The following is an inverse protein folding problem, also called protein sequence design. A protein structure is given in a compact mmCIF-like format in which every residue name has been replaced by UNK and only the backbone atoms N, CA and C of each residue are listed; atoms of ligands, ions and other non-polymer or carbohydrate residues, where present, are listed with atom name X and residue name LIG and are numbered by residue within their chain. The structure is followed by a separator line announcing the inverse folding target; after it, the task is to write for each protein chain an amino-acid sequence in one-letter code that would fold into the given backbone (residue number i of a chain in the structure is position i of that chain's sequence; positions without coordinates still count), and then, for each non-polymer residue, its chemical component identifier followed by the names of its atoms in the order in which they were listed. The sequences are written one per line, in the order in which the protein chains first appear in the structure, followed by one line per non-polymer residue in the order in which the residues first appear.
data_IF_256920968845
#
_entry.id   IF_256920968845
#
_cell.length_a   1.000
_cell.length_b   1.000
_cell.length_c   1.000
_cell.angle_alpha   90.00
_cell.angle_beta   90.00
_cell.angle_gamma   90.00
#
_symmetry.space_group_name_H-M   'P 1'
#
loop_
_entity.id
_entity.type
_entity.pdbx_description
1 polymer ?
#
# COMPACT_ATOMS: atom_id res chain seq x y z
N UNK A 1 3.78 9.78 -12.81
CA UNK A 1 2.44 9.13 -12.55
C UNK A 1 2.00 8.88 -10.97
N UNK A 2 0.93 9.02 -10.59
CA UNK A 2 1.03 8.65 -9.45
C UNK A 2 0.15 7.13 -9.02
N UNK A 3 0.03 6.78 -8.08
CA UNK A 3 -0.49 5.05 -7.76
C UNK A 3 -1.39 5.47 -6.86
N UNK A 4 -2.69 5.05 -6.83
CA UNK A 4 -3.86 5.15 -5.62
C UNK A 4 -4.60 3.79 -5.38
N UNK A 5 -4.16 3.54 -4.05
CA UNK A 5 -4.82 1.99 -3.57
C UNK A 5 -5.63 2.42 -2.30
N UNK A 6 -6.90 2.29 -2.45
CA UNK A 6 -7.49 2.76 -1.63
C UNK A 6 -8.50 1.47 -0.69
N UNK A 7 -8.64 1.67 0.88
CA UNK A 7 -8.91 1.08 1.46
C UNK A 7 -10.44 1.11 1.85
N UNK A 8 -11.14 0.41 2.01
CA UNK A 8 -12.63 0.78 2.53
C UNK A 8 -13.09 -0.22 4.00
N UNK A 9 -13.27 0.65 4.95
CA UNK A 9 -13.60 -0.12 6.04
C UNK A 9 -14.62 0.62 6.69
N UNK A 10 -14.55 0.27 8.19
CA UNK A 10 -15.69 0.99 8.81
C UNK A 10 -15.01 1.72 9.93
N UNK A 11 -15.40 3.27 9.73
CA UNK A 11 -14.62 4.04 10.81
C UNK A 11 -14.56 3.72 11.93
N UNK A 12 -15.47 3.13 12.81
CA UNK A 12 -15.62 2.16 14.26
C UNK A 12 -14.27 1.09 14.65
N UNK A 13 -13.97 0.61 13.14
CA UNK A 13 -12.75 -0.43 13.60
C UNK A 13 -11.24 -0.04 13.13
N UNK A 14 -10.76 1.44 12.24
CA UNK A 14 -10.15 1.79 12.27
C UNK A 14 -9.30 1.58 13.23
N UNK A 15 -7.35 1.29 13.22
CA UNK A 15 -6.84 1.10 14.09
C UNK A 15 -6.12 1.97 14.47
N UNK A 16 -5.55 2.17 15.76
CA UNK A 16 -4.07 3.44 15.65
C UNK A 16 -3.04 3.10 15.56
N UNK A 17 -2.27 4.06 15.56
CA UNK A 17 -0.98 4.16 15.12
C UNK A 17 -0.30 2.87 15.47
N UNK A 18 0.23 2.68 16.95
CA UNK A 18 0.27 1.36 17.83
C UNK A 18 0.00 0.12 17.09
N UNK A 19 -1.29 0.22 16.83
CA UNK A 19 -1.55 -1.07 16.82
C UNK A 19 -1.69 -1.41 15.21
N UNK A 20 -0.88 -0.57 14.25
CA UNK A 20 -0.76 -0.48 12.93
C UNK A 20 0.58 -1.31 13.10
N UNK A 21 1.73 -0.40 14.24
CA UNK A 21 3.24 -0.76 13.95
C UNK A 21 3.36 -1.78 14.67
N UNK A 22 2.65 -2.35 15.83
CA UNK A 22 3.02 -3.48 16.11
C UNK A 22 2.33 -4.60 15.58
N UNK A 23 1.31 -4.48 14.80
CA UNK A 23 0.97 -5.48 13.71
C UNK A 23 2.01 -6.01 12.77
N UNK A 24 2.56 -4.56 12.23
CA UNK A 24 3.75 -4.78 11.10
C UNK A 24 4.85 -5.34 11.19
N UNK A 25 5.21 -5.04 12.78
CA UNK A 25 6.85 -5.51 13.24
C UNK A 25 6.39 -6.60 13.70
N UNK A 26 5.20 -7.14 14.25
CA UNK A 26 4.77 -8.49 14.80
C UNK A 26 5.33 -9.64 13.24
N UNK A 27 4.90 -9.16 12.17
CA UNK A 27 5.15 -9.84 10.80
C UNK A 27 6.83 -9.76 10.25
N UNK A 28 7.50 -9.24 11.06
CA UNK A 28 9.38 -9.24 11.04
C UNK A 28 9.95 -7.58 10.22
N UNK A 29 8.33 -7.09 10.00
CA UNK A 29 9.42 -5.82 9.51
C UNK A 29 9.87 -4.59 10.55
N UNK A 30 10.70 -3.69 10.14
CA UNK A 30 10.84 -2.44 11.49
C UNK A 30 10.24 -1.64 10.82
N UNK A 31 8.76 -1.50 11.33
CA UNK A 31 8.40 -0.38 10.42
C UNK A 31 8.07 0.54 12.04
N UNK A 32 8.30 1.78 11.70
CA UNK A 32 7.47 3.15 12.54
C UNK A 32 7.15 4.41 11.51
N UNK A 33 5.64 4.89 12.25
CA UNK A 33 5.19 5.92 11.94
C UNK A 33 5.90 7.10 12.83
N UNK A 34 6.54 8.06 11.79
CA UNK A 34 7.35 9.43 12.14
C UNK A 34 5.88 10.31 12.25
N UNK A 35 4.59 9.93 11.62
CA UNK A 35 3.98 11.60 12.01
C UNK A 35 3.50 11.14 13.94
N UNK A 36 3.64 12.79 14.25
CA UNK A 36 3.17 12.83 15.41
C UNK A 36 1.90 13.31 15.32
N UNK A 37 0.68 12.70 15.34
CA UNK A 37 -0.37 12.82 15.28
C UNK A 37 -1.21 11.96 16.20
N UNK A 38 -2.39 12.51 17.23
CA UNK A 38 -3.20 11.85 17.72
C UNK A 38 -4.61 11.38 17.05
N UNK A 39 -4.99 11.67 15.91
CA UNK A 39 -6.07 10.97 15.12
C UNK A 39 -5.39 11.30 13.51
N UNK A 40 -5.06 9.91 13.22
CA UNK A 40 -4.45 9.59 12.06
C UNK A 40 -5.06 10.74 10.39
N UNK A 41 -6.81 10.55 11.17
CA UNK A 41 -7.98 11.28 9.70
C UNK A 41 -7.38 13.09 9.51
N UNK A 42 -6.87 13.35 10.35
CA UNK A 42 -6.60 15.06 10.02
C UNK A 42 -5.37 14.74 9.11
N UNK A 43 -4.75 13.67 8.88
CA UNK A 43 -3.17 13.59 8.33
C UNK A 43 -3.43 13.90 6.30
N UNK A 44 -2.51 14.60 5.61
CA UNK A 44 -2.69 14.69 4.22
C UNK A 44 -1.38 13.80 3.62
N UNK A 45 -0.76 13.62 4.77
CA UNK A 45 0.68 13.11 4.32
C UNK A 45 1.23 12.09 5.43
N UNK A 46 1.28 11.04 5.03
CA UNK A 46 1.66 9.84 5.78
C UNK A 46 3.45 9.93 6.17
N UNK A 47 4.39 9.78 6.93
CA UNK A 47 5.21 9.47 6.51
C UNK A 47 5.93 8.27 7.49
N UNK A 48 6.67 7.47 7.01
CA UNK A 48 6.71 6.31 7.50
C UNK A 48 8.27 5.82 7.26
N UNK A 49 8.85 5.07 8.43
CA UNK A 49 10.38 3.75 8.10
C UNK A 49 9.99 2.91 8.11
N UNK A 50 10.73 2.04 6.77
CA UNK A 50 10.67 0.73 6.85
C UNK A 50 11.97 0.15 6.60
N UNK A 51 12.32 -1.08 7.74
CA UNK A 51 14.06 -1.49 7.52
C UNK A 51 14.95 0.23 7.89
N UNK A 52 14.93 0.96 8.55
CA UNK A 52 15.72 2.04 8.25
C UNK A 52 15.02 2.80 7.13
N UNK A 53 14.47 2.69 6.16
CA UNK A 53 14.62 3.51 5.32
C UNK A 53 13.11 4.29 5.56
N UNK A 54 13.28 5.92 5.45
CA UNK A 54 11.88 6.78 5.67
C UNK A 54 11.89 7.10 4.32
N UNK A 55 10.17 7.20 3.88
CA UNK A 55 9.38 7.53 3.13
C UNK A 55 8.28 7.98 3.70
N UNK A 56 7.25 8.57 2.54
CA UNK A 56 6.09 9.56 2.48
C UNK A 56 5.33 9.03 1.37
N UNK A 57 4.07 9.33 1.86
CA UNK A 57 2.59 9.01 1.17
C UNK A 57 1.97 10.20 1.53
N UNK A 58 0.70 10.50 0.42
CA UNK A 58 -0.01 11.30 0.48
C UNK A 58 -1.38 9.74 0.95
N UNK A 59 -2.18 10.65 1.95
CA UNK A 59 -3.38 9.79 2.25
C UNK A 59 -4.80 10.93 2.46
N UNK A 60 -5.82 10.46 1.74
CA UNK A 60 -7.27 11.02 1.83
C UNK A 60 -8.09 10.11 2.52
N UNK A 61 -8.97 11.11 3.10
CA UNK A 61 -10.16 10.23 4.11
C UNK A 61 -11.22 10.89 3.67
N UNK A 62 -12.19 9.90 3.06
CA UNK A 62 -13.14 10.67 2.19
C UNK A 62 -14.68 9.62 2.98
N UNK A 63 -15.55 9.54 2.72
CA UNK A 63 -16.83 8.69 3.03
C UNK A 63 -16.71 7.62 1.34
N UNK A 64 -17.32 6.58 2.16
CA UNK A 64 -17.38 5.64 1.14
C UNK A 64 -18.20 5.98 -0.48
N UNK A 65 -19.32 6.71 -0.55
CA UNK A 65 -20.27 6.95 -1.15
C UNK A 65 -19.40 8.39 -2.17
N UNK A 66 -18.76 8.92 -1.87
CA UNK A 66 -17.72 9.61 -2.65
C UNK A 66 -16.67 9.17 -3.80
N UNK A 67 -16.18 7.64 -3.23
CA UNK A 67 -15.25 7.40 -3.93
C UNK A 67 -15.76 6.22 -5.11
N UNK A 68 -16.87 5.37 -4.17
CA UNK A 68 -17.67 4.29 -4.89
C UNK A 68 -18.58 4.53 -5.93
N UNK A 69 -19.31 5.70 -6.01
CA UNK A 69 -20.04 6.41 -7.06
C UNK A 69 -18.99 6.14 -8.63
N UNK A 70 -17.90 6.51 -8.49
CA UNK A 70 -16.78 6.68 -9.87
C UNK A 70 -16.46 5.78 -10.06
N UNK A 71 -16.43 4.16 -9.74
CA UNK A 71 -16.12 2.91 -9.52
C UNK A 71 -17.42 1.96 -9.21
N UNK A 72 -18.63 1.55 -10.61
CA UNK A 72 -19.40 0.50 -10.43
C UNK A 72 -18.55 -0.71 -10.83
N UNK A 73 -17.63 -1.09 -10.74
CA UNK A 73 -16.92 -2.03 -10.41
C UNK A 73 -16.67 -2.69 -9.19
N UNK A 74 -16.72 -1.48 -8.06
CA UNK A 74 -16.13 -2.09 -6.74
C UNK A 74 -17.37 -1.98 -6.02
N UNK A 75 -18.64 -1.03 -6.10
CA UNK A 75 -19.69 -1.06 -5.78
C UNK A 75 -20.73 -2.34 -5.38
N UNK A 76 -20.73 -3.51 -5.92
CA UNK A 76 -21.26 -5.08 -5.46
C UNK A 76 -20.16 -4.90 -4.07
N UNK A 77 -19.41 -4.77 -3.72
CA UNK A 77 -18.25 -5.49 -2.83
C UNK A 77 -18.91 -4.77 -1.38
N UNK A 78 -18.95 -3.24 -1.84
CA UNK A 78 -18.60 -2.56 -0.56
C UNK A 78 -20.87 -2.50 0.02
N UNK A 79 -20.69 -2.86 1.26
CA UNK A 79 -22.28 -3.03 1.93
C UNK A 79 -22.36 -2.08 3.72
N UNK A 80 -21.14 -2.26 4.22
CA UNK A 80 -20.98 -1.81 5.23
C UNK A 80 -20.06 -0.80 6.06
N UNK A 81 -19.37 -0.22 4.70
CA UNK A 81 -18.28 0.29 4.82
C UNK A 81 -18.41 1.98 4.77
N UNK A 82 -18.58 2.78 5.67
CA UNK A 82 -18.57 3.80 5.89
C UNK A 82 -17.60 4.61 5.21
N UNK A 83 -16.21 4.45 5.60
CA UNK A 83 -14.58 5.12 5.26
C UNK A 83 -14.08 4.43 3.73
N UNK A 84 -13.26 5.47 3.11
CA UNK A 84 -12.47 5.42 2.29
C UNK A 84 -11.02 5.94 2.52
N UNK A 85 -10.13 4.74 2.88
CA UNK A 85 -9.14 5.86 2.91
C UNK A 85 -7.97 5.54 1.58
N UNK A 86 -7.29 6.66 0.61
CA UNK A 86 -6.98 6.93 -0.30
C UNK A 86 -5.36 6.90 -0.20
N UNK A 87 -4.62 6.17 -0.44
CA UNK A 87 -3.15 6.59 -0.30
C UNK A 87 -2.58 6.43 -1.84
N UNK A 88 -1.83 7.67 -1.70
CA UNK A 88 -1.51 7.77 -2.95
C UNK A 88 0.33 8.55 -2.77
N UNK A 89 0.87 7.78 -3.96
CA UNK A 89 1.96 7.65 -3.73
C UNK A 89 2.42 7.43 -5.52
N UNK A 90 3.85 8.36 -5.78
CA UNK A 90 4.76 8.23 -6.81
C UNK A 90 5.64 7.18 -6.71
N UNK A 91 6.83 7.62 -7.36
CA UNK A 91 8.07 6.42 -8.36
C UNK A 91 8.72 5.87 -7.10
N UNK A 92 8.46 5.82 -6.10
CA UNK A 92 8.84 4.75 -4.52
C UNK A 92 8.39 4.02 -4.41
N UNK A 93 9.27 2.93 -3.90
CA UNK A 93 9.27 1.23 -3.33
C UNK A 93 9.17 1.22 -2.03
N UNK A 94 9.83 2.38 -1.39
CA UNK A 94 9.66 2.41 0.00
C UNK A 94 7.84 2.34 0.87
N UNK A 95 7.42 3.51 -0.13
CA UNK A 95 6.07 4.31 0.10
C UNK A 95 5.06 3.03 -0.34
N UNK A 96 5.01 2.40 -1.77
CA UNK A 96 4.93 1.48 -2.10
C UNK A 96 4.85 0.02 -0.91
N UNK A 97 5.65 -0.22 -0.15
CA UNK A 97 6.17 -1.29 0.90
C UNK A 97 5.14 -0.73 2.01
N UNK A 98 5.60 0.30 2.67
CA UNK A 98 4.94 0.92 3.40
C UNK A 98 3.00 0.80 3.41
N UNK A 99 2.33 1.30 2.45
CA UNK A 99 1.16 1.07 1.58
C UNK A 99 0.36 -0.41 1.67
N UNK A 100 1.52 -1.23 1.00
CA UNK A 100 1.12 -2.44 1.00
C UNK A 100 0.93 -3.22 2.41
N UNK A 101 2.17 -2.87 3.65
CA UNK A 101 2.12 -3.68 4.74
C UNK A 101 1.00 -2.83 5.72
N UNK A 102 0.60 -1.41 5.74
CA UNK A 102 -0.98 -1.13 6.10
C UNK A 102 -1.88 -1.44 5.95
N UNK A 103 -2.10 -1.97 4.68
CA UNK A 103 -3.29 -2.49 4.11
C UNK A 103 -3.38 -3.74 4.57
N UNK A 104 -2.44 -4.65 4.47
CA UNK A 104 -2.47 -6.17 5.88
C UNK A 104 -2.94 -5.58 6.73
N UNK A 105 -2.04 -4.45 7.41
CA UNK A 105 -2.96 -4.15 8.65
C UNK A 105 -4.26 -4.05 8.88
N UNK A 106 -5.17 -3.15 7.78
CA UNK A 106 -6.20 -2.65 7.79
C UNK A 106 -7.54 -3.58 7.52
N UNK A 107 -6.39 -5.44 6.75
CA UNK A 107 -7.47 -6.09 6.57
C UNK A 107 -7.75 -7.02 7.79
N UNK A 108 -6.12 -7.44 8.44
CA UNK A 108 -6.51 -8.25 9.33
C UNK A 108 -7.19 -7.64 10.79
N UNK A 109 -7.23 -6.39 10.89
CA UNK A 109 -7.54 -5.75 12.15
C UNK A 109 -9.66 -5.12 11.59
N UNK A 110 -9.57 -4.49 10.53
CA UNK A 110 -10.76 -3.61 10.07
C UNK A 110 -11.90 -4.65 8.74
N UNK A 111 -11.23 -5.67 8.99
CA UNK A 111 -11.81 -6.06 7.54
C UNK A 111 -11.99 -5.50 6.16
N UNK A 112 -10.84 -4.42 5.98
CA UNK A 112 -11.05 -3.49 4.91
C UNK A 112 -11.00 -4.35 3.89
N UNK A 113 -11.34 -3.66 2.50
CA UNK A 113 -11.32 -4.12 1.36
C UNK A 113 -10.20 -3.39 0.60
N UNK A 114 -9.03 -3.69 0.10
CA UNK A 114 -8.29 -2.99 -0.25
C UNK A 114 -8.24 -3.11 -1.77
N UNK A 115 -8.25 -2.17 -2.94
CA UNK A 115 -8.49 -1.99 -4.37
C UNK A 115 -7.12 -1.40 -4.91
N UNK A 116 -6.66 -1.47 -5.94
CA UNK A 116 -6.26 -0.39 -6.82
C UNK A 116 -6.44 0.20 -7.77
N UNK A 117 -7.07 1.21 -8.22
CA UNK A 117 -8.19 1.80 -8.85
C UNK A 117 -7.73 1.69 -10.42
N UNK A 118 -6.29 2.25 -10.48
CA UNK A 118 -5.75 2.25 -11.98
C UNK A 118 -5.98 0.47 -12.84
N UNK A 119 -5.57 -0.32 -11.96
CA UNK A 119 -5.97 -1.67 -12.52
C UNK A 119 -7.36 -2.77 -12.58
N UNK A 120 -8.29 -1.58 -12.12
CA UNK A 120 -9.36 -2.36 -11.30
C UNK A 120 -9.01 -3.44 -11.04
N UNK A 121 -8.66 -3.74 -9.63
CA UNK A 121 -8.29 -4.54 -9.00
C UNK A 121 -8.04 -4.69 -7.77
N UNK A 122 -8.92 -5.76 -7.25
CA UNK A 122 -9.22 -6.21 -5.31
C UNK A 122 -7.81 -7.34 -5.50
N UNK A 123 -7.23 -6.31 -3.54
CA UNK A 123 -5.74 -7.44 -3.10
C UNK A 123 -6.63 -7.83 -2.19
N UNK A 124 -6.20 -9.62 -2.13
CA UNK A 124 -5.79 -10.18 -0.86
C UNK A 124 -4.80 -9.97 0.12
N UNK A 125 -5.29 -10.13 1.43
CA UNK A 125 -3.80 -10.22 2.14
C UNK A 125 -2.24 -11.18 1.55
N UNK A 126 -2.66 -12.13 0.91
CA UNK A 126 -1.75 -13.11 0.61
C UNK A 126 -1.62 -12.16 -0.43
N UNK A 127 -1.69 -11.48 -1.33
CA UNK A 127 -0.90 -11.06 -2.99
C UNK A 127 -0.50 -9.84 -2.41
N UNK A 128 -0.53 -9.38 -1.18
CA UNK A 128 -0.13 -8.09 -0.41
C UNK A 128 1.29 -8.55 0.19
N UNK A 129 0.89 -9.59 1.06
CA UNK A 129 2.53 -10.42 1.52
C UNK A 129 3.65 -11.02 -0.13
N UNK A 130 3.04 -11.28 -1.22
CA UNK A 130 3.41 -11.73 -2.35
C UNK A 130 4.19 -10.53 -2.96
N UNK A 131 3.52 -9.28 -3.08
CA UNK A 131 4.40 -8.09 -3.26
C UNK A 131 5.19 -7.41 -2.08
N UNK A 132 5.26 -7.41 -1.16
CA UNK A 132 6.36 -6.56 -0.27
C UNK A 132 7.66 -7.26 -0.58
N UNK A 133 8.14 -8.21 -0.63
CA UNK A 133 9.28 -8.58 -1.07
C UNK A 133 10.18 -7.97 -1.82
N UNK A 134 9.19 -7.93 -3.02
CA UNK A 134 9.56 -7.36 -4.73
C UNK A 134 9.84 -5.94 -4.87
N UNK A 135 8.90 -5.04 -3.64
CA UNK A 135 8.83 -3.51 -3.10
C UNK A 135 10.80 -3.75 -2.66
N UNK A 136 10.44 -4.17 -1.42
CA UNK A 136 12.04 -4.28 -0.42
C UNK A 136 13.13 -4.67 -1.33
N UNK A 137 13.56 -5.58 -1.98
CA UNK A 137 14.65 -5.87 -3.17
C UNK A 137 14.28 -4.65 -4.27
N UNK A 138 13.83 -4.30 -4.67
CA UNK A 138 13.68 -3.25 -5.76
C UNK A 138 14.28 -2.14 -4.96
N UNK A 139 13.95 -1.55 -3.64
CA UNK A 139 14.75 -0.59 -3.07
C UNK A 139 16.19 -0.99 -2.56
N UNK A 140 16.39 -2.13 -2.14
CA UNK A 140 17.68 -2.83 -1.84
C UNK A 140 18.27 -2.26 -3.17
N UNK A 141 17.92 -2.64 -4.41
CA UNK A 141 18.59 -2.51 -5.85
C UNK A 141 18.94 -1.06 -6.39
N UNK A 142 17.72 0.00 -5.62
CA UNK A 142 18.23 1.69 -5.83
C UNK A 142 19.27 1.71 -5.07
N UNK A 143 19.65 1.35 -3.97
CA UNK A 143 21.09 2.09 -2.96
C UNK A 143 21.91 1.17 -3.20
N UNK A 144 22.48 0.04 -4.30
CA UNK A 144 23.14 -0.56 -4.81
C UNK A 144 23.59 -0.14 -5.79
N UNK A 145 22.94 0.72 -6.70
CA UNK A 145 23.08 1.07 -7.86
C UNK A 145 23.80 2.26 -8.31
N UNK A 146 24.80 2.60 -7.65
CA UNK A 146 26.10 3.48 -7.45
C UNK A 146 27.42 2.39 -8.02
N UNK A 147 26.97 1.05 -8.42
CA UNK A 147 28.18 -0.23 -8.81
C UNK A 147 27.24 -1.10 -9.81
N UNK A 148 27.51 -1.04 -11.01
CA UNK A 148 27.59 -1.58 -11.81
C UNK A 148 27.86 -3.12 -11.92
N UNK A 149 26.50 -4.00 -12.03
CA UNK A 149 26.35 -4.70 -13.41
C UNK A 149 25.45 -5.56 -13.93
N UNK A 150 24.96 -5.65 -15.14
CA UNK A 150 23.74 -6.51 -15.69
C UNK A 150 24.11 -7.98 -15.72
N UNK A 151 23.02 -8.79 -15.47
CA UNK A 151 22.78 -10.00 -15.37
C UNK A 151 22.08 -10.87 -14.81
N UNK A 152 20.49 -10.74 -14.95
CA UNK A 152 20.23 -12.32 -15.80
C UNK A 152 18.88 -12.56 -15.42
N UNK A 153 18.33 -12.51 -16.79
CA UNK A 153 16.86 -13.10 -16.85
C UNK A 153 16.40 -14.49 -15.99
N UNK A 154 15.41 -14.61 -15.48
CA UNK A 154 14.58 -15.91 -15.41
C UNK A 154 13.29 -15.42 -15.60
N UNK A 155 12.74 -16.40 -16.68
CA UNK A 155 10.94 -16.67 -16.92
C UNK A 155 10.68 -17.54 -15.64
N UNK A 156 9.44 -16.71 -15.58
CA UNK A 156 8.23 -16.77 -14.44
C UNK A 156 6.57 -17.02 -15.87
N UNK A 157 6.20 -17.00 -16.47
CA UNK A 157 5.37 -17.70 -17.50
C UNK A 157 4.45 -18.45 -16.53
N UNK A 158 3.33 -17.38 -15.86
CA UNK A 158 2.07 -17.62 -15.85
C UNK A 158 1.17 -16.49 -16.11
N UNK A 159 0.36 -15.98 -16.96
CA UNK A 159 -0.23 -14.71 -17.61
C UNK A 159 -1.45 -14.64 -16.01
N UNK A 160 -1.06 -13.25 -15.17
CA UNK A 160 -1.95 -12.38 -15.41
C UNK A 160 -0.94 -10.75 -15.35
N UNK A 161 -1.57 -9.68 -15.85
CA UNK A 161 -0.64 -8.93 -15.88
C UNK A 161 -0.40 -8.64 -14.49
N UNK A 162 0.51 -8.37 -14.12
CA UNK A 162 1.40 -8.37 -12.18
C UNK A 162 1.28 -6.60 -12.25
N UNK A 163 0.91 -6.22 -11.27
CA UNK A 163 0.94 -5.18 -10.77
C UNK A 163 2.73 -4.69 -10.57
N UNK A 164 3.64 -5.58 -10.55
CA UNK A 164 4.60 -5.70 -10.96
C UNK A 164 5.41 -4.91 -12.43
N UNK A 165 4.55 -5.34 -13.45
CA UNK A 165 4.69 -5.01 -14.74
C UNK A 165 4.60 -3.30 -15.10
N UNK A 166 3.34 -3.04 -14.28
CA UNK A 166 3.09 -1.68 -14.50
C UNK A 166 3.97 -0.65 -13.85
N UNK A 167 4.53 -0.97 -12.23
CA UNK A 167 4.99 -0.50 -11.98
C UNK A 167 6.84 -0.18 -11.75
N UNK A 168 7.35 -1.21 -12.93
CA UNK A 168 8.50 -1.07 -13.71
C UNK A 168 8.54 0.22 -14.87
N UNK A 169 7.08 0.38 -15.54
CA UNK A 169 6.55 1.61 -16.50
C UNK A 169 7.07 2.73 -15.99
N UNK A 170 6.37 2.90 -14.67
CA UNK A 170 6.60 4.54 -13.91
C UNK A 170 7.74 4.55 -13.14
N UNK A 171 9.03 3.97 -12.86
CA UNK A 171 10.10 4.19 -12.70
C UNK A 171 11.42 3.67 -13.34
N UNK A 172 10.93 3.71 -14.99
CA UNK A 172 11.79 4.10 -15.95
C UNK A 172 11.96 5.18 -16.94
#
# INVERSE_FOLDING_TARGET
MSMTQVAFLSKANLPTKTEIEEMINALGYDFEILVDVEDITELKEFSCSINGKETFFEIYFDKTTDIINDYDWIKPDITNQDLAISFVWGADFAAGACIGLISIALIDKSQAFIYYLDDEMKYSREMLLEDIPQFLNELENQNTGTSVDQKQKANLGVSKRSFWDKLKGVFN
#
